data_IF_579562241103
#
_entry.id   IF_579562241103
#
_cell.length_a   1.000
_cell.length_b   1.000
_cell.length_c   1.000
_cell.angle_alpha   90.00
_cell.angle_beta   90.00
_cell.angle_gamma   90.00
#
_symmetry.space_group_name_H-M   'P 1'
#
loop_
_entity.id
_entity.type
_entity.pdbx_description
1 polymer ?
#
# COMPACT_ATOMS: atom_id res chain seq x y z
N UNK A 1 11.89 2.85 14.43
CA UNK A 1 12.24 4.10 14.28
C UNK A 1 11.83 4.59 12.85
N UNK A 2 11.04 5.50 12.77
CA UNK A 2 10.96 6.82 12.05
C UNK A 2 11.64 7.87 11.33
N UNK A 3 12.64 7.93 10.18
CA UNK A 3 13.50 8.91 9.40
C UNK A 3 12.95 9.56 8.43
N UNK A 4 12.82 10.67 8.94
CA UNK A 4 12.48 11.99 7.42
C UNK A 4 13.43 13.03 6.98
N UNK A 5 13.60 13.27 6.04
CA UNK A 5 14.69 14.42 5.50
C UNK A 5 14.24 14.27 3.87
N UNK A 6 14.00 15.47 4.02
CA UNK A 6 14.16 16.44 2.56
C UNK A 6 12.67 15.51 1.56
N UNK A 7 11.70 15.35 2.49
CA UNK A 7 10.68 14.74 1.46
C UNK A 7 10.82 13.24 1.23
N UNK A 8 12.00 12.81 2.25
CA UNK A 8 12.67 11.29 1.84
C UNK A 8 11.84 10.37 3.21
N UNK A 9 11.18 8.91 3.29
CA UNK A 9 10.55 9.01 4.77
C UNK A 9 11.50 7.18 4.77
N UNK A 10 12.04 7.41 5.57
CA UNK A 10 12.39 5.42 6.19
C UNK A 10 11.44 5.30 7.56
N UNK A 11 10.97 3.82 8.00
CA UNK A 11 10.14 3.14 8.46
C UNK A 11 11.22 1.90 8.46
N UNK A 12 11.85 2.50 9.51
CA UNK A 12 12.78 0.95 10.32
C UNK A 12 12.43 0.30 11.34
N UNK A 13 12.68 -1.14 11.19
CA UNK A 13 12.17 -2.11 12.34
C UNK A 13 13.60 -2.42 12.52
N UNK A 14 14.24 -3.38 13.60
CA UNK A 14 15.87 -4.27 13.84
C UNK A 14 16.12 -4.82 12.78
N UNK A 15 14.93 -5.02 11.80
CA UNK A 15 16.04 -6.02 10.96
C UNK A 15 15.31 -5.47 9.35
N UNK A 16 14.10 -4.75 9.33
CA UNK A 16 13.48 -4.13 8.07
C UNK A 16 13.94 -2.95 7.46
N UNK A 17 13.77 -1.77 6.38
CA UNK A 17 13.35 -0.93 6.02
C UNK A 17 12.71 -0.91 4.66
N UNK A 18 11.28 -0.15 5.34
CA UNK A 18 10.85 0.58 4.07
C UNK A 18 10.74 2.07 4.24
N UNK A 19 11.21 2.18 3.01
CA UNK A 19 11.49 3.65 2.10
C UNK A 19 11.04 4.22 1.00
N UNK A 20 10.34 5.01 1.46
CA UNK A 20 10.04 6.11 -0.30
C UNK A 20 10.19 7.34 0.13
N UNK A 21 9.52 8.17 -1.42
CA UNK A 21 9.60 9.72 -1.18
C UNK A 21 8.67 10.09 -1.93
N UNK A 22 8.39 11.70 -1.53
CA UNK A 22 8.08 12.70 -2.54
C UNK A 22 8.45 12.87 -3.60
N UNK A 23 8.53 13.19 -5.07
CA UNK A 23 8.70 13.82 -6.46
C UNK A 23 8.39 15.31 -6.31
N UNK A 24 8.73 15.86 -7.41
CA UNK A 24 8.41 17.16 -7.49
C UNK A 24 7.16 17.75 -7.46
N UNK A 25 5.90 17.06 -8.75
CA UNK A 25 4.94 16.83 -8.35
C UNK A 25 3.72 16.61 -7.20
N UNK A 26 4.65 16.06 -6.12
CA UNK A 26 3.96 15.35 -5.03
C UNK A 26 3.12 14.15 -5.08
N UNK A 27 3.88 13.30 -6.08
CA UNK A 27 3.56 12.00 -5.67
C UNK A 27 4.32 11.24 -4.91
N UNK A 28 3.85 10.13 -4.16
CA UNK A 28 4.99 9.31 -3.26
C UNK A 28 5.03 8.50 -4.17
N UNK A 29 6.53 8.25 -4.18
CA UNK A 29 7.72 6.99 -4.90
C UNK A 29 7.58 6.24 -4.09
N UNK A 30 7.07 4.56 -4.54
CA UNK A 30 7.94 3.86 -3.25
C UNK A 30 9.06 3.07 -3.84
N UNK A 31 10.12 3.06 -3.16
CA UNK A 31 11.69 2.86 -3.37
C UNK A 31 12.18 1.47 -2.80
N UNK A 32 11.91 0.96 -2.12
CA UNK A 32 12.11 -0.25 -1.16
C UNK A 32 11.33 -0.50 0.06
N UNK A 33 11.08 -2.25 -0.04
CA UNK A 33 11.22 -2.85 1.48
C UNK A 33 11.64 -3.99 1.17
N UNK A 34 12.85 -4.36 2.39
CA UNK A 34 13.11 -5.33 2.80
C UNK A 34 14.11 -5.49 4.04
N UNK A 35 15.28 -6.20 3.44
CA UNK A 35 16.24 -6.51 5.00
C UNK A 35 16.54 -4.82 5.16
N UNK A 36 17.25 -4.74 6.12
CA UNK A 36 17.41 -2.98 6.74
C UNK A 36 19.09 -2.69 6.11
N UNK A 37 18.89 -1.43 5.87
CA UNK A 37 19.68 -0.76 5.09
C UNK A 37 19.91 0.05 6.11
N UNK A 38 21.27 0.75 6.57
CA UNK A 38 22.13 0.96 7.85
C UNK A 38 21.81 2.76 6.69
N UNK A 39 21.23 3.59 7.31
CA UNK A 39 21.24 5.14 7.13
C UNK A 39 22.39 5.58 7.91
N UNK A 40 23.46 6.24 7.23
CA UNK A 40 24.19 7.11 8.31
C UNK A 40 23.52 8.43 8.16
N UNK A 41 23.78 9.35 9.45
CA UNK A 41 23.28 10.95 10.32
C UNK A 41 23.04 11.16 8.86
N UNK A 42 22.15 11.91 8.13
CA UNK A 42 21.59 12.97 7.33
C UNK A 42 21.87 12.16 6.10
N UNK A 43 22.09 10.77 5.76
CA UNK A 43 22.55 10.30 4.63
C UNK A 43 20.78 9.61 4.00
N UNK A 44 19.79 9.85 4.42
CA UNK A 44 18.48 9.41 3.59
C UNK A 44 18.51 9.82 2.13
N UNK A 45 18.48 11.19 2.52
CA UNK A 45 18.23 12.04 1.36
C UNK A 45 19.00 11.34 -0.26
N UNK A 46 20.63 10.84 0.05
CA UNK A 46 21.64 10.16 -0.49
C UNK A 46 20.65 8.54 -1.05
N UNK A 47 20.19 7.84 0.07
CA UNK A 47 19.49 6.58 -0.27
C UNK A 47 18.49 6.50 -1.21
N UNK A 48 17.67 7.76 -1.10
CA UNK A 48 16.72 8.08 -1.98
C UNK A 48 17.20 8.22 -3.34
N UNK A 49 18.24 9.11 -3.82
CA UNK A 49 18.28 9.37 -4.76
C UNK A 49 19.02 8.51 -5.29
N UNK A 50 20.00 7.68 -5.08
CA UNK A 50 20.38 6.43 -5.86
C UNK A 50 19.17 5.54 -6.18
N UNK A 51 18.56 5.37 -4.80
CA UNK A 51 16.86 4.53 -5.64
C UNK A 51 16.54 4.73 -6.33
N UNK A 52 16.32 6.05 -6.52
CA UNK A 52 15.50 6.85 -7.47
C UNK A 52 15.19 6.52 -9.12
N UNK A 53 14.85 5.65 -9.38
CA UNK A 53 14.93 5.48 -10.92
C UNK A 53 15.19 6.40 -11.52
N UNK A 54 15.94 6.56 -12.84
CA UNK A 54 15.71 7.56 -14.08
C UNK A 54 14.70 7.55 -14.70
N UNK A 55 13.75 9.18 -14.69
CA UNK A 55 12.27 8.97 -15.19
C UNK A 55 12.59 9.07 -16.74
N UNK A 56 12.25 8.44 -17.23
CA UNK A 56 12.30 8.36 -19.06
C UNK A 56 11.10 7.81 -19.03
N UNK A 57 10.65 8.51 -20.29
CA UNK A 57 9.17 7.81 -20.50
C UNK A 57 9.27 6.91 -21.83
N UNK A 58 9.95 5.90 -21.32
CA UNK A 58 9.89 4.59 -21.87
C UNK A 58 8.86 3.75 -22.47
N UNK A 59 8.06 4.21 -21.95
CA UNK A 59 6.81 3.36 -22.56
C UNK A 59 6.19 3.90 -23.99
N UNK A 60 6.66 5.36 -24.23
CA UNK A 60 5.69 6.02 -25.59
C UNK A 60 4.76 6.52 -24.82
N UNK A 61 4.45 6.75 -23.57
CA UNK A 61 3.19 6.81 -23.02
C UNK A 61 2.59 8.30 -23.59
N UNK A 62 1.79 8.75 -24.17
CA UNK A 62 1.59 10.27 -24.55
C UNK A 62 1.08 10.75 -22.81
N UNK A 63 0.30 10.07 -22.08
CA UNK A 63 -0.15 10.28 -20.75
C UNK A 63 0.82 10.92 -19.55
N UNK A 64 1.29 12.06 -19.36
CA UNK A 64 1.85 13.11 -18.84
C UNK A 64 1.13 13.07 -17.43
N UNK A 65 1.61 13.00 -16.35
CA UNK A 65 0.71 12.62 -14.73
C UNK A 65 1.34 14.41 -14.37
N UNK A 66 1.82 15.12 -14.83
CA UNK A 66 1.98 16.58 -14.20
C UNK A 66 3.12 17.64 -15.44
N UNK A 67 3.03 18.30 -15.73
CA UNK A 67 3.41 19.11 -16.80
C UNK A 67 4.57 19.67 -16.28
N UNK A 68 4.96 19.75 -14.96
CA UNK A 68 6.69 20.29 -14.37
C UNK A 68 7.45 18.73 -14.37
N UNK A 69 6.75 17.74 -14.41
CA UNK A 69 7.57 16.28 -15.18
C UNK A 69 6.71 15.72 -16.59
N UNK A 70 7.11 16.54 -17.34
CA UNK A 70 6.88 16.21 -18.36
C UNK A 70 7.21 14.63 -19.06
N UNK A 71 8.10 14.07 -18.50
CA UNK A 71 8.99 13.01 -18.70
C UNK A 71 8.18 11.66 -17.47
N UNK A 72 7.56 11.98 -16.72
CA UNK A 72 7.00 11.34 -15.60
C UNK A 72 5.72 10.56 -16.15
N UNK A 73 5.69 9.01 -16.43
CA UNK A 73 4.36 8.06 -16.41
C UNK A 73 4.15 7.69 -15.21
N UNK A 74 2.97 7.13 -14.37
CA UNK A 74 2.92 6.88 -13.41
C UNK A 74 3.21 5.45 -13.56
N UNK A 75 2.65 4.53 -14.94
CA UNK A 75 3.10 3.57 -14.60
C UNK A 75 4.27 2.45 -15.07
N UNK A 76 4.86 3.77 -15.11
CA UNK A 76 6.78 3.14 -15.54
C UNK A 76 7.09 3.27 -13.86
N UNK A 77 6.61 3.84 -13.16
CA UNK A 77 7.05 4.07 -11.61
C UNK A 77 6.30 3.20 -10.38
N UNK A 78 7.17 2.73 -8.93
CA UNK A 78 6.95 2.16 -8.40
C UNK A 78 6.23 3.21 -7.38
N UNK A 79 4.43 2.89 -6.60
CA UNK A 79 3.75 4.01 -5.93
C UNK A 79 3.81 4.05 -4.94
N UNK A 80 3.49 4.23 -3.46
CA UNK A 80 2.76 4.06 -2.39
C UNK A 80 1.96 3.99 -2.75
N UNK A 81 1.22 4.88 -3.34
CA UNK A 81 -0.22 5.55 -3.71
C UNK A 81 -1.31 5.48 -5.09
N UNK A 82 -1.99 5.01 -5.72
CA UNK A 82 -2.64 5.26 -6.93
C UNK A 82 -3.94 5.75 -6.35
N UNK A 83 -4.32 6.80 -7.73
CA UNK A 83 -5.85 6.54 -8.23
C UNK A 83 -5.91 6.97 -9.53
N UNK A 84 -7.58 6.68 -9.44
CA UNK A 84 -8.09 6.76 -10.82
C UNK A 84 -7.90 7.69 -11.81
N UNK A 85 -7.72 7.43 -12.93
CA UNK A 85 -7.51 8.48 -14.46
C UNK A 85 -6.15 9.34 -14.25
N UNK A 86 -5.24 8.94 -13.83
CA UNK A 86 -3.79 9.23 -13.82
C UNK A 86 -2.68 8.76 -14.36
N UNK A 87 -3.51 7.72 -15.84
CA UNK A 87 -2.75 7.37 -16.89
C UNK A 87 -1.48 5.70 -15.99
N UNK A 88 -1.70 5.59 -14.90
CA UNK A 88 -1.45 3.75 -14.26
C UNK A 88 -2.49 3.23 -14.83
N UNK A 89 -1.94 2.28 -15.22
CA UNK A 89 -2.87 1.29 -15.66
C UNK A 89 -3.41 -0.27 -14.69
N UNK A 90 -2.30 0.16 -14.10
CA UNK A 90 -2.94 -0.97 -13.07
C UNK A 90 -3.78 -0.28 -11.54
N UNK A 91 -4.73 -1.51 -10.72
CA UNK A 91 -5.57 -1.04 -10.00
C UNK A 91 -5.33 0.10 -9.07
N UNK A 92 -6.01 1.06 -9.12
CA UNK A 92 -5.93 1.80 -8.19
C UNK A 92 -5.83 1.39 -6.36
N UNK A 93 -5.51 2.41 -5.74
CA UNK A 93 -6.02 2.25 -3.94
C UNK A 93 -6.86 2.72 -3.63
N UNK A 94 -7.40 3.81 -4.24
CA UNK A 94 -8.60 4.49 -3.56
C UNK A 94 -9.36 4.83 -5.10
N UNK A 95 -10.86 4.95 -5.19
CA UNK A 95 -11.63 5.31 -6.25
C UNK A 95 -12.66 6.12 -5.55
N UNK A 96 -13.15 7.34 -6.39
CA UNK A 96 -14.18 8.56 -5.73
C UNK A 96 -14.94 8.85 -6.88
N UNK A 97 -15.98 8.82 -6.59
CA UNK A 97 -16.99 9.82 -7.59
C UNK A 97 -17.66 10.94 -6.68
N UNK A 98 -16.95 12.09 -7.21
CA UNK A 98 -17.45 13.42 -6.71
C UNK A 98 -18.69 13.50 -7.18
N UNK A 99 -19.78 14.78 -6.76
CA UNK A 99 -20.62 15.03 -7.02
C UNK A 99 -21.10 15.54 -7.99
N UNK A 100 -20.37 16.37 -9.26
CA UNK A 100 -20.55 15.64 -10.79
C UNK A 100 -20.82 14.81 -11.28
N UNK A 101 -20.26 13.60 -10.86
CA UNK A 101 -20.51 12.28 -11.23
C UNK A 101 -18.96 11.90 -11.81
N UNK A 102 -17.86 13.24 -11.54
CA UNK A 102 -16.42 12.98 -12.22
C UNK A 102 -15.69 11.41 -11.30
N UNK A 103 -14.66 11.10 -11.75
CA UNK A 103 -14.54 9.35 -11.18
C UNK A 103 -13.10 9.90 -10.67
N UNK A 104 -11.86 11.07 -11.51
CA UNK A 104 -10.37 11.00 -11.26
C UNK A 104 -10.17 11.80 -10.18
N UNK A 105 -9.38 11.33 -9.46
CA UNK A 105 -8.65 11.80 -8.35
C UNK A 105 -7.46 12.34 -8.54
N UNK A 106 -6.75 13.18 -8.28
CA UNK A 106 -5.05 13.57 -7.86
C UNK A 106 -4.52 13.80 -6.65
N UNK A 107 -4.24 12.85 -5.74
CA UNK A 107 -3.96 13.15 -4.38
C UNK A 107 -2.40 13.61 -4.34
N UNK A 108 -1.88 14.61 -4.16
CA UNK A 108 -0.66 15.20 -4.14
C UNK A 108 -0.39 15.47 -2.58
N UNK A 109 0.74 15.02 -1.93
CA UNK A 109 1.41 15.05 -1.05
C UNK A 109 1.32 17.08 -0.41
N UNK A 110 0.62 17.04 0.89
CA UNK A 110 0.69 18.42 1.26
C UNK A 110 1.50 18.34 2.48
N UNK A 111 1.43 17.38 3.84
CA UNK A 111 2.46 17.53 4.76
C UNK A 111 2.60 16.05 5.38
N UNK A 112 3.25 15.99 6.45
CA UNK A 112 3.34 14.50 7.44
C UNK A 112 3.32 14.84 8.85
N UNK A 113 3.08 14.03 9.80
CA UNK A 113 3.22 14.30 11.10
C UNK A 113 3.86 12.69 11.78
N UNK A 114 4.83 12.90 13.03
CA UNK A 114 4.79 11.56 13.52
C UNK A 114 3.76 11.90 14.68
N UNK A 115 3.79 10.41 15.39
CA UNK A 115 2.97 10.34 16.82
C UNK A 115 3.66 9.24 17.41
N UNK A 116 4.17 9.21 18.88
CA UNK A 116 4.77 8.65 18.99
C UNK A 116 4.12 7.54 19.82
N UNK A 117 3.08 7.21 19.26
CA UNK A 117 2.38 5.94 19.60
C UNK A 117 1.64 5.20 18.06
N UNK A 118 1.27 4.00 18.33
CA UNK A 118 0.75 3.43 17.22
C UNK A 118 -0.90 3.85 17.04
N UNK A 119 -1.59 4.35 16.06
CA UNK A 119 -2.45 4.57 15.43
C UNK A 119 -3.22 3.60 15.31
N UNK A 120 -4.78 3.35 15.37
CA UNK A 120 -5.15 2.36 14.87
C UNK A 120 -6.76 3.05 14.35
N UNK A 121 -7.52 2.54 13.40
CA UNK A 121 -8.64 3.00 12.72
C UNK A 121 -9.67 2.84 13.90
N UNK A 122 -9.93 4.39 13.48
CA UNK A 122 -11.51 4.30 14.92
C UNK A 122 -12.85 3.46 14.27
N UNK A 123 -13.02 2.76 15.03
CA UNK A 123 -14.03 1.79 15.35
C UNK A 123 -13.54 0.17 15.07
N UNK A 124 -12.10 0.22 14.28
CA UNK A 124 -11.92 -1.15 13.80
C UNK A 124 -11.07 -2.02 14.62
N UNK A 125 -10.72 -2.83 14.49
CA UNK A 125 -9.67 -3.80 15.03
C UNK A 125 -8.16 -3.15 14.62
N UNK A 126 -7.34 -3.09 15.61
CA UNK A 126 -6.21 -2.45 15.37
C UNK A 126 -5.25 -3.39 15.78
N UNK A 127 -3.59 -3.42 15.60
CA UNK A 127 -2.97 -4.03 16.18
C UNK A 127 -2.10 -3.25 17.37
N UNK A 128 -1.50 -3.61 18.11
CA UNK A 128 -0.95 -3.42 19.36
C UNK A 128 0.50 -3.47 19.92
N UNK A 129 1.44 -2.98 20.45
CA UNK A 129 2.48 -3.68 20.92
C UNK A 129 2.60 -3.51 22.40
N UNK A 130 2.67 -4.18 23.27
CA UNK A 130 2.97 -4.80 24.71
C UNK A 130 3.55 -3.88 25.14
N UNK A 131 5.24 -3.29 24.96
CA UNK A 131 6.45 -2.16 25.24
C UNK A 131 5.53 -0.80 24.67
N UNK A 132 4.71 -0.21 24.20
CA UNK A 132 4.37 0.89 23.50
C UNK A 132 5.42 1.52 23.09
N UNK A 133 6.18 1.07 22.46
CA UNK A 133 7.36 1.47 21.51
C UNK A 133 7.43 1.79 20.01
N UNK A 134 5.80 1.83 20.05
CA UNK A 134 5.40 2.35 18.26
C UNK A 134 5.31 3.20 17.88
N UNK A 135 5.54 3.57 16.82
CA UNK A 135 5.48 5.23 16.25
C UNK A 135 4.60 5.02 15.26
N UNK A 136 3.87 6.27 14.74
CA UNK A 136 3.57 5.98 13.59
C UNK A 136 3.42 7.58 12.48
N UNK A 137 3.62 7.59 11.49
CA UNK A 137 4.05 8.44 10.43
C UNK A 137 2.53 8.33 9.79
N UNK A 138 1.96 9.57 9.49
CA UNK A 138 0.91 9.96 8.62
C UNK A 138 1.31 10.72 7.59
N UNK A 139 0.83 10.50 6.40
CA UNK A 139 1.23 11.67 5.75
C UNK A 139 -0.14 11.63 4.87
N UNK A 140 -0.06 12.86 4.73
CA UNK A 140 -1.79 13.76 4.15
C UNK A 140 -1.47 14.12 2.99
N UNK A 141 -2.06 13.68 1.81
CA UNK A 141 -2.59 14.26 0.61
C UNK A 141 -3.65 15.23 0.50
N UNK A 142 -3.72 15.97 0.00
CA UNK A 142 -5.24 16.48 -0.79
C UNK A 142 -5.18 16.13 -2.11
N UNK A 143 -6.56 15.91 -2.70
CA UNK A 143 -6.85 16.22 -3.90
C UNK A 143 -7.21 16.94 -4.68
N UNK A 144 -6.20 17.33 -5.67
CA UNK A 144 -6.56 18.60 -6.54
C UNK A 144 -7.82 18.88 -7.05
N UNK A 145 -8.94 17.89 -7.56
CA UNK A 145 -9.62 17.74 -7.82
C UNK A 145 -11.23 18.58 -7.18
N UNK A 146 -10.60 18.15 -5.67
CA UNK A 146 -11.71 18.17 -4.88
C UNK A 146 -11.46 18.56 -3.41
N UNK A 147 -12.01 18.45 -2.57
CA UNK A 147 -11.62 18.93 -0.89
C UNK A 147 -11.29 18.04 -0.14
N UNK A 148 -11.25 16.71 -0.58
CA UNK A 148 -11.16 15.52 -0.04
C UNK A 148 -9.52 15.37 0.29
N UNK A 149 -9.03 15.11 1.58
CA UNK A 149 -8.03 14.78 1.88
C UNK A 149 -7.93 13.18 2.20
N UNK A 150 -6.58 12.38 1.94
CA UNK A 150 -6.49 11.12 2.38
C UNK A 150 -4.94 11.26 3.67
N UNK A 151 -5.08 10.46 4.35
CA UNK A 151 -4.28 10.07 5.09
C UNK A 151 -3.87 8.95 5.26
N UNK A 152 -2.45 8.42 5.03
CA UNK A 152 -1.85 7.70 4.98
C UNK A 152 -1.14 7.09 6.43
N UNK A 153 -1.66 5.93 6.89
CA UNK A 153 -0.94 6.10 8.27
C UNK A 153 -0.12 4.07 7.79
N UNK A 154 1.14 4.61 8.42
CA UNK A 154 1.97 3.65 8.88
C UNK A 154 2.39 3.98 9.96
N UNK A 155 2.12 2.38 10.59
CA UNK A 155 2.53 2.16 12.01
C UNK A 155 4.05 1.34 12.00
N UNK A 156 5.10 1.72 12.71
CA UNK A 156 6.30 0.55 13.19
C UNK A 156 6.20 -0.21 14.59
N UNK A 157 6.32 -1.40 14.31
CA UNK A 157 6.36 -2.38 14.95
C UNK A 157 7.52 -2.74 15.35
N UNK A 158 8.42 -2.35 16.34
CA UNK A 158 9.70 -2.55 16.31
C UNK A 158 10.14 -4.13 17.53
N UNK A 159 8.88 -4.46 18.58
CA UNK A 159 8.66 -5.54 18.97
C UNK A 159 9.32 -6.77 17.79
N UNK A 160 8.19 -6.80 16.80
CA UNK A 160 7.88 -7.78 15.96
C UNK A 160 8.44 -7.84 14.37
N UNK A 161 9.38 -6.58 13.79
CA UNK A 161 9.58 -6.36 12.55
C UNK A 161 7.91 -6.58 11.96
N UNK A 162 7.34 -5.53 12.13
CA UNK A 162 6.02 -5.34 11.63
C UNK A 162 5.78 -3.76 10.87
N UNK A 163 5.49 -3.75 10.05
CA UNK A 163 4.82 -2.50 9.47
C UNK A 163 2.85 -2.57 9.92
N UNK A 164 2.34 -1.58 10.09
CA UNK A 164 0.51 -1.24 9.97
C UNK A 164 0.66 -0.16 8.99
N UNK A 165 -0.41 -0.72 7.89
CA UNK A 165 -0.82 0.50 7.31
C UNK A 165 -2.05 0.86 7.27
N UNK A 166 -2.63 2.18 7.10
CA UNK A 166 -4.30 2.11 6.37
C UNK A 166 -4.36 3.68 6.43
N UNK A 167 -5.19 3.40 5.39
CA UNK A 167 -5.79 5.60 5.01
C UNK A 167 -7.18 5.36 5.27
N UNK A 168 -6.97 7.09 5.92
CA UNK A 168 -8.33 7.65 6.19
C UNK A 168 -8.58 8.65 4.87
N UNK A 169 -10.15 8.42 4.47
CA UNK A 169 -10.75 9.58 3.62
C UNK A 169 -10.81 10.65 4.68
N UNK A 170 -11.10 12.30 4.66
CA UNK A 170 -11.42 12.96 5.39
C UNK A 170 -12.36 14.24 4.14
N UNK A 171 -13.42 13.98 4.11
CA UNK A 171 -14.13 14.85 3.48
C UNK A 171 -14.36 16.23 4.19
N UNK A 172 -13.41 17.40 3.44
CA UNK A 172 -13.19 19.16 4.02
C UNK A 172 -14.20 19.77 3.24
N UNK A 173 -15.03 19.52 2.11
CA UNK A 173 -15.71 20.27 1.34
C UNK A 173 -16.93 20.28 1.76
N UNK A 174 -18.11 20.51 1.23
CA UNK A 174 -19.59 21.06 1.33
C UNK A 174 -20.40 19.88 0.78
N UNK A 175 -20.11 19.25 -0.38
CA UNK A 175 -20.48 18.23 -0.93
C UNK A 175 -20.41 16.37 -0.70
N UNK A 176 -21.78 15.26 -0.71
CA UNK A 176 -21.07 14.44 -0.42
C UNK A 176 -20.55 14.26 -1.62
N UNK A 177 -19.59 13.21 -1.10
CA UNK A 177 -18.03 12.21 -2.10
C UNK A 177 -18.81 10.84 -1.96
N UNK A 178 -18.68 9.95 -3.03
CA UNK A 178 -19.55 8.57 -2.84
C UNK A 178 -17.44 8.00 -3.25
N UNK A 179 -17.29 7.20 -1.98
CA UNK A 179 -16.29 6.13 -1.75
C UNK A 179 -16.37 4.71 -2.25
N UNK A 180 -15.96 4.38 -3.82
CA UNK A 180 -16.08 2.71 -4.61
C UNK A 180 -14.63 2.07 -3.66
N UNK A 181 -13.79 2.58 -3.66
CA UNK A 181 -12.66 1.87 -3.44
C UNK A 181 -11.33 2.62 -2.14
N UNK A 182 -11.11 2.22 -0.76
CA UNK A 182 -10.15 2.30 -0.37
C UNK A 182 -9.15 1.54 0.18
N UNK A 183 -7.94 0.66 -0.30
CA UNK A 183 -7.01 -0.03 -0.04
C UNK A 183 -6.99 0.17 1.65
N UNK A 184 -6.32 -0.82 2.30
CA UNK A 184 -5.48 -0.50 3.25
C UNK A 184 -3.98 -0.29 3.41
N UNK A 185 -3.52 -1.38 2.13
CA UNK A 185 -1.70 -1.00 1.80
C UNK A 185 -2.10 -0.99 0.42
N UNK A 186 -0.66 -0.44 -0.33
CA UNK A 186 -0.28 -0.65 -1.96
C UNK A 186 1.14 -1.02 -1.52
N UNK A 187 1.24 -1.89 -1.95
CA UNK A 187 3.25 -2.26 -2.46
C UNK A 187 3.30 -2.40 -3.75
N UNK A 188 4.34 -1.25 -4.72
CA UNK A 188 4.57 -1.53 -5.92
C UNK A 188 6.15 -2.02 -5.39
N UNK A 189 6.86 -2.90 -6.45
CA UNK A 189 7.65 -3.68 -6.98
C UNK A 189 8.19 -4.12 -8.28
N UNK A 190 9.51 -4.00 -8.42
CA UNK A 190 10.08 -4.44 -9.50
C UNK A 190 10.42 -5.99 -9.59
N UNK A 191 9.21 -6.81 -10.22
CA UNK A 191 9.81 -8.46 -10.65
C UNK A 191 9.08 -8.59 -11.27
N UNK A 192 10.13 -9.75 -12.37
CA UNK A 192 9.48 -10.22 -13.92
C UNK A 192 8.45 -11.51 -13.35
N UNK A 193 8.34 -12.37 -12.00
CA UNK A 193 7.32 -13.06 -11.47
C UNK A 193 6.88 -12.94 -10.11
N UNK A 194 6.46 -13.12 -9.82
CA UNK A 194 5.93 -13.68 -7.91
C UNK A 194 5.48 -14.78 -8.16
N UNK A 195 5.81 -15.49 -6.87
CA UNK A 195 5.25 -16.68 -6.55
C UNK A 195 3.94 -16.33 -5.56
N UNK A 196 2.88 -16.45 -5.54
CA UNK A 196 1.86 -15.67 -4.85
C UNK A 196 1.64 -16.99 -3.95
N UNK A 197 1.53 -16.48 -2.79
CA UNK A 197 0.99 -17.80 -1.62
C UNK A 197 -0.35 -17.41 -0.93
N UNK A 198 -1.27 -18.21 -0.92
CA UNK A 198 -2.88 -17.80 -0.13
C UNK A 198 -3.12 -19.30 0.31
N UNK A 199 -4.25 -19.12 1.36
CA UNK A 199 -4.67 -20.22 1.96
C UNK A 199 -6.37 -20.41 1.64
N UNK A 200 -6.76 -21.27 1.27
CA UNK A 200 -8.37 -21.55 1.12
C UNK A 200 -8.24 -23.02 2.11
N UNK A 201 -9.88 -22.97 2.36
CA UNK A 201 -10.03 -24.36 3.43
C UNK A 201 -11.85 -24.57 2.95
N UNK A 202 -12.11 -25.17 4.27
CA UNK A 202 -13.50 -25.51 4.48
C UNK A 202 -13.49 -26.57 5.40
N UNK A 203 -15.03 -27.06 6.23
CA UNK A 203 -14.86 -27.61 7.51
C UNK A 203 -14.32 -28.99 7.22
N UNK A 204 -13.15 -29.56 8.32
CA UNK A 204 -11.87 -30.32 8.11
C UNK A 204 -10.93 -30.10 6.96
N UNK A 205 -10.73 -29.05 6.73
CA UNK A 205 -9.69 -29.01 5.41
C UNK A 205 -9.13 -27.05 5.51
N UNK A 206 -9.19 -26.80 6.64
CA UNK A 206 -8.89 -25.51 6.70
C UNK A 206 -7.09 -25.53 5.97
N UNK A 207 -6.96 -23.83 6.18
CA UNK A 207 -5.59 -23.58 5.83
C UNK A 207 -4.77 -24.50 4.67
N UNK A 208 -5.82 -24.74 3.61
CA UNK A 208 -4.85 -25.45 2.32
C UNK A 208 -4.22 -24.66 1.76
N UNK A 209 -2.88 -24.50 1.63
CA UNK A 209 -2.03 -23.97 0.65
C UNK A 209 -2.13 -24.06 -0.79
N UNK A 210 -2.65 -22.52 -1.32
CA UNK A 210 -2.00 -22.75 -3.02
C UNK A 210 -0.88 -21.75 -3.03
N UNK A 211 -0.14 -22.13 -4.28
CA UNK A 211 0.58 -21.35 -4.97
C UNK A 211 1.00 -21.06 -6.14
N UNK A 212 1.24 -19.72 -6.77
CA UNK A 212 0.87 -19.73 -8.19
C UNK A 212 1.36 -18.40 -8.57
N UNK A 213 2.37 -18.67 -9.87
CA UNK A 213 3.04 -17.71 -10.09
C UNK A 213 2.34 -16.70 -11.14
N UNK A 214 2.80 -15.85 -11.01
CA UNK A 214 2.04 -14.64 -11.32
C UNK A 214 3.23 -13.69 -12.13
N UNK A 215 2.98 -14.19 -13.69
CA UNK A 215 3.67 -13.07 -14.33
C UNK A 215 3.49 -12.35 -15.59
N UNK A 216 1.67 -12.66 -15.68
CA UNK A 216 0.99 -11.29 -16.18
C UNK A 216 0.03 -11.60 -15.84
N UNK A 217 -1.13 -10.29 -15.93
CA UNK A 217 -2.40 -10.22 -15.67
C UNK A 217 -2.49 -9.97 -14.06
N UNK A 218 -3.59 -10.90 -13.49
CA UNK A 218 -4.12 -10.59 -11.84
C UNK A 218 -4.12 -11.50 -11.17
N UNK A 219 -3.91 -11.82 -10.39
CA UNK A 219 -4.34 -12.51 -9.16
C UNK A 219 -5.21 -11.86 -8.06
N UNK A 220 -6.12 -12.74 -7.49
CA UNK A 220 -7.00 -12.00 -6.57
C UNK A 220 -7.79 -13.05 -5.52
N UNK A 221 -7.34 -12.91 -4.02
CA UNK A 221 -8.02 -13.82 -3.20
C UNK A 221 -8.95 -12.63 -2.50
N UNK A 222 -10.36 -13.33 -2.68
CA UNK A 222 -11.67 -12.26 -1.76
C UNK A 222 -12.47 -12.97 -1.30
N UNK A 223 -13.07 -12.48 -0.25
CA UNK A 223 -14.52 -12.60 -0.08
C UNK A 223 -15.79 -11.41 -0.35
N UNK A 224 -16.83 -12.12 -1.07
CA UNK A 224 -18.06 -11.09 -1.31
C UNK A 224 -19.23 -11.69 0.03
N UNK A 225 -19.29 -12.52 0.99
CA UNK A 225 -20.13 -13.47 1.62
C UNK A 225 -20.82 -12.57 2.81
N UNK A 226 -20.01 -11.16 3.24
CA UNK A 226 -20.40 -10.38 4.38
C UNK A 226 -19.66 -10.68 5.69
N UNK A 227 -18.38 -11.50 5.42
CA UNK A 227 -17.75 -12.62 6.16
C UNK A 227 -15.77 -12.43 5.86
N UNK A 228 -15.04 -11.99 6.48
CA UNK A 228 -13.94 -12.91 6.13
C UNK A 228 -14.18 -14.60 6.62
N UNK A 229 -13.85 -15.57 6.23
CA UNK A 229 -13.80 -17.29 5.94
C UNK A 229 -12.35 -17.50 5.82
N UNK A 230 -12.53 -18.81 6.33
CA UNK A 230 -11.65 -20.10 5.86
C UNK A 230 -11.52 -20.22 4.37
N UNK A 231 -12.18 -20.25 3.88
CA UNK A 231 -12.75 -20.25 2.48
C UNK A 231 -11.95 -19.05 1.53
N UNK A 232 -11.49 -18.05 1.82
CA UNK A 232 -10.43 -17.16 1.48
C UNK A 232 -10.02 -16.34 2.70
N UNK A 233 -8.56 -17.00 3.07
CA UNK A 233 -7.93 -16.39 4.35
C UNK A 233 -7.59 -14.84 3.80
N UNK A 234 -7.78 -14.04 5.13
CA UNK A 234 -6.98 -12.35 4.55
C UNK A 234 -5.55 -12.35 4.83
N UNK A 235 -4.69 -13.67 4.90
CA UNK A 235 -3.21 -13.81 5.16
C UNK A 235 -3.23 -13.63 3.24
N UNK A 236 -1.94 -13.31 2.89
CA UNK A 236 -1.43 -13.25 1.31
C UNK A 236 -0.20 -12.66 1.30
N UNK A 237 0.62 -13.65 0.66
CA UNK A 237 1.79 -13.73 0.62
C UNK A 237 2.74 -14.30 -0.84
N UNK A 238 3.58 -13.52 -1.06
CA UNK A 238 4.58 -12.93 -2.23
C UNK A 238 5.63 -13.24 -1.87
N UNK A 239 6.39 -14.03 -3.31
CA UNK A 239 7.91 -14.14 -2.97
C UNK A 239 8.36 -14.30 -4.07
N UNK A 240 9.84 -14.30 -4.25
CA UNK A 240 10.56 -14.94 -5.95
C UNK A 240 10.22 -16.16 -6.24
N UNK A 241 10.15 -16.45 -7.11
CA UNK A 241 9.73 -17.73 -7.52
C UNK A 241 10.53 -18.94 -6.94
N UNK A 242 11.79 -18.71 -6.66
CA UNK A 242 12.84 -19.75 -5.96
C UNK A 242 12.72 -19.64 -4.06
N UNK A 243 12.16 -18.63 -4.21
CA UNK A 243 11.89 -19.13 -2.45
C UNK A 243 11.58 -20.20 -1.68
N UNK A 244 12.08 -20.57 -1.09
CA UNK A 244 11.64 -21.72 -0.21
C UNK A 244 11.30 -21.76 1.42
N UNK A 245 11.26 -22.76 1.67
CA UNK A 245 10.78 -22.80 3.36
C UNK A 245 11.84 -21.95 4.29
N UNK A 246 12.80 -22.27 4.01
CA UNK A 246 14.28 -21.67 4.95
C UNK A 246 15.02 -20.67 4.16
N UNK A 247 14.58 -20.03 2.95
CA UNK A 247 15.65 -18.98 2.09
C UNK A 247 15.26 -18.28 1.19
N UNK A 248 15.45 -17.62 0.89
CA UNK A 248 15.03 -16.41 -0.18
C UNK A 248 14.03 -15.08 0.31
N UNK A 249 13.91 -13.99 -0.20
CA UNK A 249 12.60 -13.09 0.28
C UNK A 249 11.31 -13.23 0.16
N UNK A 250 10.55 -13.51 0.99
CA UNK A 250 9.23 -13.85 1.42
C UNK A 250 8.33 -12.37 2.27
N UNK A 251 7.48 -11.63 1.18
CA UNK A 251 6.88 -10.49 2.22
C UNK A 251 5.38 -11.56 1.95
N UNK A 252 5.12 -10.92 3.26
CA UNK A 252 3.22 -11.08 3.88
C UNK A 252 2.17 -10.01 4.08
N UNK A 253 1.35 -10.06 3.66
CA UNK A 253 0.15 -8.69 4.49
C UNK A 253 -0.41 -9.33 5.22
N UNK A 254 -1.48 -9.43 6.19
CA UNK A 254 -2.61 -9.53 7.13
C UNK A 254 -3.36 -8.48 7.28
N UNK A 255 -4.92 -8.67 6.72
CA UNK A 255 -5.56 -7.67 6.80
C UNK A 255 -6.45 -8.00 8.45
N UNK A 256 -6.51 -6.84 9.13
CA UNK A 256 -6.92 -7.17 10.32
C UNK A 256 -8.68 -6.76 10.36
N UNK A 257 -9.12 -7.57 9.20
CA UNK A 257 -10.73 -7.60 9.05
C UNK A 257 -11.48 -8.34 9.48
N UNK A 258 -12.72 -8.58 9.86
CA UNK A 258 -14.00 -9.72 9.67
C UNK A 258 -15.02 -9.49 8.57
N UNK A 259 -14.74 -8.17 7.67
CA UNK A 259 -15.53 -8.27 6.62
C UNK A 259 -15.11 -9.18 5.44
N UNK A 260 -15.88 -8.42 4.41
CA UNK A 260 -15.62 -8.93 3.24
C UNK A 260 -14.00 -8.13 2.42
N UNK A 261 -12.92 -8.80 2.10
CA UNK A 261 -11.78 -8.36 1.58
C UNK A 261 -11.53 -8.92 0.32
N UNK A 262 -10.12 -8.05 0.27
CA UNK A 262 -9.55 -8.53 -1.16
C UNK A 262 -7.97 -8.28 -0.99
N UNK A 263 -6.93 -9.21 -1.04
CA UNK A 263 -6.09 -9.33 -2.00
C UNK A 263 -5.46 -9.29 -3.34
N UNK A 264 -5.04 -8.14 -3.53
CA UNK A 264 -4.27 -8.98 -5.49
C UNK A 264 -3.26 -8.76 -5.20
N UNK A 265 -2.54 -9.20 -6.36
CA UNK A 265 -1.34 -9.17 -7.22
C UNK A 265 -1.74 -9.12 -8.45
N UNK A 266 -1.06 -7.62 -8.95
CA UNK A 266 -1.37 -7.55 -10.65
C UNK A 266 -0.01 -6.91 -10.92
N UNK A 267 0.37 -8.06 -11.97
CA UNK A 267 1.49 -7.86 -13.29
C UNK A 267 1.11 -6.46 -14.04
N UNK A 268 1.82 -5.45 -14.03
CA UNK A 268 2.45 -4.24 -14.78
C UNK A 268 3.06 -4.19 -16.08
N UNK A 269 3.42 -3.13 -16.58
CA UNK A 269 3.86 -2.98 -17.97
C UNK A 269 5.69 -2.93 -17.16
N UNK A 270 6.49 -3.27 -17.92
CA UNK A 270 8.14 -3.11 -17.67
C UNK A 270 8.42 -3.93 -16.50
N UNK A 271 7.86 -5.01 -15.80
CA UNK A 271 8.19 -5.50 -14.73
C UNK A 271 7.77 -5.09 -13.53
N UNK A 272 6.53 -4.20 -13.71
CA UNK A 272 5.89 -3.36 -12.46
C UNK A 272 4.89 -4.57 -11.86
N UNK A 273 4.97 -4.90 -10.73
CA UNK A 273 4.24 -5.47 -9.77
C UNK A 273 3.86 -4.34 -8.83
N UNK A 274 1.77 -4.84 -8.66
CA UNK A 274 1.32 -4.00 -7.17
C UNK A 274 0.82 -4.82 -6.87
N UNK A 275 0.94 -4.68 -5.03
CA UNK A 275 0.21 -6.21 -4.49
C UNK A 275 -0.91 -4.73 -3.93
N UNK A 276 -2.03 -4.90 -3.97
CA UNK A 276 -3.06 -4.86 -2.99
C UNK A 276 -3.72 -5.35 -1.71
N UNK A 277 -4.30 -4.76 -0.31
CA UNK A 277 -4.91 -5.47 0.58
C UNK A 277 -5.65 -4.56 0.73
N UNK A 278 -6.74 -4.94 1.25
CA UNK A 278 -8.37 -4.03 1.78
C UNK A 278 -9.75 -4.69 1.84
N UNK A 279 -10.43 -3.77 1.89
CA UNK A 279 -11.98 -4.28 1.70
C UNK A 279 -12.09 -4.50 0.56
N UNK A 280 -12.86 -5.39 0.27
CA UNK A 280 -13.61 -5.86 -1.04
C UNK A 280 -14.29 -4.50 -1.94
N UNK A 281 -13.80 -3.81 -3.16
CA UNK A 281 -14.53 -2.67 -3.88
C UNK A 281 -15.63 -2.96 -4.14
N UNK A 282 -16.00 -4.37 -4.50
CA UNK A 282 -17.52 -4.85 -4.97
C UNK A 282 -17.98 -4.59 -4.45
N UNK A 283 -19.09 -3.75 -4.53
CA UNK A 283 -19.99 -3.01 -4.04
C UNK A 283 -20.27 -2.53 -2.98
N UNK A 284 -18.92 -1.52 -2.45
CA UNK A 284 -18.34 -0.97 -2.09
C UNK A 284 -19.13 0.68 -2.23
N UNK A 285 -20.52 1.45 -1.67
CA UNK A 285 -20.48 2.66 -2.29
C UNK A 285 -21.01 3.46 -0.94
N UNK A 286 -19.76 3.77 -0.13
CA UNK A 286 -19.85 4.67 0.89
C UNK A 286 -20.54 5.86 1.05
N UNK A 287 -21.30 6.56 1.17
CA UNK A 287 -21.66 8.34 0.97
C UNK A 287 -20.65 8.73 2.31
N UNK A 288 -19.72 9.40 1.89
CA UNK A 288 -18.77 10.48 2.69
C UNK A 288 -19.52 12.34 2.77
N UNK A 289 -19.87 11.84 3.96
CA UNK A 289 -20.83 13.55 4.04
C UNK A 289 -19.87 14.51 4.62
N UNK A 290 -20.25 16.21 4.30
CA UNK A 290 -19.58 16.86 4.81
C UNK A 290 -18.83 16.47 5.73
N UNK A 291 -17.77 16.77 5.85
CA UNK A 291 -16.81 16.99 7.66
C UNK A 291 -16.63 15.51 8.24
N UNK A 292 -17.00 14.39 7.38
CA UNK A 292 -16.77 12.87 7.92
C UNK A 292 -15.55 12.61 7.27
N UNK A 293 -15.48 11.33 7.87
CA UNK A 293 -14.17 10.89 7.89
C UNK A 293 -14.61 8.91 7.68
N UNK A 294 -13.79 8.41 6.42
CA UNK A 294 -13.74 6.68 6.41
C UNK A 294 -12.48 6.11 6.34
N UNK A 295 -12.46 5.35 7.32
CA UNK A 295 -11.34 4.07 7.24
C UNK A 295 -11.18 3.13 7.09
N UNK A 296 -10.07 2.67 5.98
CA UNK A 296 -9.77 1.49 5.56
C UNK A 296 -9.53 0.57 6.99
N UNK A 297 -9.41 -1.29 7.08
CA UNK A 297 -8.95 -1.67 7.85
C UNK A 297 -7.61 -1.45 8.01
N UNK A 298 -6.48 -1.85 8.91
CA UNK A 298 -5.80 -2.02 9.39
C UNK A 298 -4.97 -3.30 8.31
N UNK A 299 -3.67 -3.30 7.60
CA UNK A 299 -2.88 -4.32 6.82
C UNK A 299 -1.62 -4.40 7.59
N UNK A 300 -1.48 -5.34 8.24
CA UNK A 300 0.12 -5.81 9.01
C UNK A 300 1.07 -6.25 7.96
N UNK A 301 1.98 -6.24 7.46
CA UNK A 301 2.78 -6.02 6.38
C UNK A 301 4.31 -6.76 7.82
N UNK A 302 5.23 -7.80 6.88
CA UNK A 302 5.90 -8.42 7.37
C UNK A 302 6.83 -8.68 5.83
N UNK A 303 8.17 -8.84 6.01
CA UNK A 303 8.99 -9.08 5.19
C UNK A 303 10.15 -10.40 5.87
N UNK A 304 10.27 -11.10 5.25
CA UNK A 304 11.50 -12.00 6.11
C UNK A 304 12.68 -12.53 4.22
N UNK A 305 13.70 -12.55 4.48
CA UNK A 305 14.64 -13.17 3.78
C UNK A 305 15.09 -14.61 4.04
N UNK A 306 14.54 -15.08 4.91
CA UNK A 306 14.77 -16.23 5.80
C UNK A 306 13.54 -17.38 4.80
N UNK A 307 13.00 -16.64 4.08
CA UNK A 307 12.07 -17.83 3.35
C UNK A 307 10.41 -17.63 4.07
N UNK A 308 9.84 -18.31 3.97
CA UNK A 308 8.08 -18.53 4.51
C UNK A 308 8.39 -18.63 6.02
N UNK A 309 8.95 -19.39 6.55
CA UNK A 309 9.44 -19.44 8.13
C UNK A 309 9.67 -18.32 8.91
N UNK A 310 9.95 -17.28 8.22
CA UNK A 310 10.81 -15.68 8.69
C UNK A 310 9.49 -14.97 8.95
N UNK A 311 7.76 -15.26 8.06
CA UNK A 311 6.99 -14.26 8.12
C UNK A 311 5.98 -14.77 9.07
#
# INVERSE_FOLDING_TARGET
>A
MIIVQDGCFALQTPHTSYIFRKDAAGNLLHLYYGEKIEIEKDGLANVCEIMTPAITNQNGCSLIADTAQPNLCLDDVCLEISSRGKGDMREPYVELVLADGSSTSDFRYENYRIEESLLTPEGLPGAYEEKGNGQSLVITLADRNSKVKLELVYGVMEDCDCLVRYGRLVNSGEETVTVNRLMSMQLDMEAGALKITDFHGDWAREMAKNETILRQGKYINDTCVGFSSNRANPLFMWADTETTQEYGDCYAVNLLYSGNHRESAQAGGHGKMRILAGMNPDYLCWQLEAGEAFCSPQAVLTYSHQGYQGV
#
